data_IF_007852150528
#
_entry.id   IF_007852150528
#
_cell.length_a   1.000
_cell.length_b   1.000
_cell.length_c   1.000
_cell.angle_alpha   90.00
_cell.angle_beta   90.00
_cell.angle_gamma   90.00
#
_symmetry.space_group_name_H-M   'P 1'
#
loop_
_entity.id
_entity.type
_entity.pdbx_description
1 polymer ?
#
# COMPACT_ATOMS: atom_id res chain seq x y z
N UNK A 1 -7.86 -0.78 -10.34
CA UNK A 1 -7.63 -1.46 -8.55
C UNK A 1 -6.18 -0.93 -8.80
N UNK A 2 -6.08 -0.35 -7.08
CA UNK A 2 -5.76 0.80 -6.71
C UNK A 2 -5.36 0.60 -5.22
N UNK A 3 -4.21 1.15 -4.75
CA UNK A 3 -3.09 1.38 -3.25
C UNK A 3 -4.19 2.34 -2.77
N UNK A 4 -4.92 2.04 -1.09
CA UNK A 4 -5.70 2.93 -0.67
C UNK A 4 -5.35 3.67 0.37
N UNK A 5 -5.76 4.75 1.05
CA UNK A 5 -4.61 5.17 2.61
C UNK A 5 -4.89 4.17 3.27
N UNK A 6 -5.71 2.96 3.12
CA UNK A 6 -4.92 2.02 4.49
C UNK A 6 -3.43 1.89 4.29
N UNK A 7 -2.64 2.18 3.20
CA UNK A 7 -1.19 1.73 3.60
C UNK A 7 -0.50 2.79 4.85
N UNK A 8 -1.11 3.95 4.56
CA UNK A 8 -0.93 5.19 5.59
C UNK A 8 -0.94 5.02 7.39
N UNK A 9 -1.58 3.72 7.29
CA UNK A 9 -2.01 3.02 8.99
C UNK A 9 -1.07 2.17 9.16
N UNK A 10 0.13 2.29 10.13
CA UNK A 10 0.84 1.39 10.99
C UNK A 10 0.19 -0.02 11.00
N UNK A 11 -0.85 0.00 11.06
CA UNK A 11 -1.93 -1.28 11.51
C UNK A 11 -1.71 -2.68 10.17
N UNK A 12 -1.84 -1.71 8.78
CA UNK A 12 -1.57 -2.59 7.46
C UNK A 12 -0.31 -3.45 7.11
N UNK A 13 1.17 -2.78 7.98
CA UNK A 13 2.54 -3.24 8.77
C UNK A 13 2.30 -4.29 9.44
N UNK A 14 1.07 -4.36 10.37
CA UNK A 14 1.39 -5.39 11.37
C UNK A 14 1.73 -6.95 10.80
N UNK A 15 2.87 -7.47 11.61
CA UNK A 15 3.31 -8.80 11.00
C UNK A 15 3.65 -9.31 10.02
N UNK A 16 4.22 -7.69 9.96
CA UNK A 16 5.51 -7.70 8.44
C UNK A 16 6.71 -7.30 9.12
N UNK A 17 7.92 -7.72 8.23
CA UNK A 17 8.95 -6.89 8.36
C UNK A 17 9.41 -5.64 7.59
N UNK A 18 9.09 -4.51 8.46
CA UNK A 18 9.63 -3.44 7.75
C UNK A 18 10.81 -3.34 6.53
N UNK A 19 11.86 -4.16 6.83
CA UNK A 19 13.08 -4.26 5.97
C UNK A 19 12.41 -5.08 4.47
N UNK A 20 11.40 -5.66 4.62
CA UNK A 20 11.14 -6.88 4.19
C UNK A 20 10.14 -5.83 2.93
N UNK A 21 9.31 -5.11 3.46
CA UNK A 21 8.33 -4.41 3.04
C UNK A 21 9.13 -3.21 1.74
N UNK A 22 10.05 -2.97 2.73
CA UNK A 22 11.36 -1.54 1.80
C UNK A 22 12.06 -2.21 1.27
N UNK A 23 12.54 -3.46 1.13
CA UNK A 23 13.00 -4.15 0.03
C UNK A 23 11.81 -4.89 -0.92
N UNK A 24 10.77 -4.50 -1.41
CA UNK A 24 9.67 -5.23 -1.97
C UNK A 24 10.10 -6.29 -2.25
N UNK A 25 10.04 -7.50 -1.12
CA UNK A 25 10.05 -8.90 -0.79
C UNK A 25 8.76 -9.55 -1.30
N UNK A 26 8.79 -10.21 -2.52
CA UNK A 26 7.60 -11.04 -2.93
C UNK A 26 6.73 -11.73 -1.87
N UNK A 27 7.22 -12.23 -0.98
CA UNK A 27 5.85 -13.00 -0.11
C UNK A 27 5.03 -11.72 1.04
N UNK A 28 6.16 -11.13 1.02
CA UNK A 28 6.03 -9.82 2.01
C UNK A 28 4.75 -9.05 1.49
N UNK A 29 4.87 -8.77 0.15
CA UNK A 29 3.64 -7.98 -0.92
C UNK A 29 2.64 -8.71 -1.42
N UNK A 30 2.76 -10.35 -1.14
CA UNK A 30 1.88 -10.87 -1.53
C UNK A 30 0.51 -11.12 0.33
N UNK A 31 1.37 -10.70 1.17
CA UNK A 31 0.11 -9.96 2.49
C UNK A 31 -0.04 -9.33 2.22
N UNK A 32 0.90 -7.93 2.34
CA UNK A 32 0.29 -6.25 2.27
C UNK A 32 -0.78 -6.01 1.02
N UNK A 33 -0.43 -6.18 -0.32
CA UNK A 33 -1.06 -5.95 -1.62
C UNK A 33 -2.73 -5.60 -1.32
N UNK A 34 -3.14 -7.19 -0.96
CA UNK A 34 -4.71 -7.92 -0.14
C UNK A 34 -5.27 -6.49 0.50
N UNK A 35 -4.36 -5.63 2.01
CA UNK A 35 -5.00 -5.34 3.09
C UNK A 35 -4.74 -3.83 2.29
N UNK A 36 -4.02 -3.24 1.47
CA UNK A 36 -4.14 -1.68 1.19
C UNK A 36 -4.52 -1.37 -0.26
N UNK A 37 -5.26 -2.79 -0.93
CA UNK A 37 -6.19 -2.74 -2.09
C UNK A 37 -7.70 -2.42 -2.03
N UNK A 38 -8.08 -1.78 -3.56
CA UNK A 38 -9.33 -1.58 -3.36
C UNK A 38 -9.56 -2.05 -5.28
N UNK A 39 -10.65 -3.20 -5.34
CA UNK A 39 -10.92 -4.04 -5.09
C UNK A 39 -10.02 -4.55 -3.86
N UNK A 40 -10.15 -5.66 -2.72
CA UNK A 40 -9.31 -6.33 -2.09
C UNK A 40 -8.68 -7.44 -3.14
N UNK A 41 -7.62 -7.95 -3.30
CA UNK A 41 -6.59 -8.66 -4.08
C UNK A 41 -7.04 -10.23 -3.51
N UNK A 42 -7.58 -10.81 -4.05
CA UNK A 42 -7.14 -12.44 -3.46
C UNK A 42 -6.01 -12.92 -3.91
N UNK A 43 -5.28 -13.81 -3.57
CA UNK A 43 -4.65 -14.51 -3.61
C UNK A 43 -4.20 -15.41 -4.64
N UNK A 44 -5.06 -15.83 -4.99
CA UNK A 44 -5.26 -16.51 -6.45
C UNK A 44 -5.57 -15.49 -7.79
N UNK A 45 -5.64 -14.03 -7.60
CA UNK A 45 -5.61 -13.10 -8.53
C UNK A 45 -4.06 -12.96 -8.47
N UNK A 46 -3.48 -12.22 -7.22
CA UNK A 46 -2.12 -12.22 -7.35
C UNK A 46 -1.25 -12.84 -8.18
N UNK A 47 -1.66 -14.19 -7.70
CA UNK A 47 -0.27 -15.68 -8.02
C UNK A 47 -0.95 -15.48 -9.73
N UNK A 48 -1.60 -14.95 -10.69
CA UNK A 48 -2.41 -14.83 -11.41
C UNK A 48 -1.71 -14.25 -12.56
N UNK A 49 -1.13 -12.91 -12.13
CA UNK A 49 -0.86 -10.83 -12.10
C UNK A 49 0.12 -11.36 -13.23
N UNK A 50 0.75 -10.65 -14.11
CA UNK A 50 1.86 -10.78 -14.73
C UNK A 50 3.08 -10.20 -13.69
N UNK A 51 4.33 -10.61 -13.94
CA UNK A 51 5.34 -9.88 -12.57
C UNK A 51 5.24 -8.29 -13.31
N UNK A 52 4.74 -7.91 -14.57
CA UNK A 52 5.24 -6.30 -14.52
C UNK A 52 4.06 -5.42 -13.57
N UNK A 53 2.72 -5.97 -13.84
CA UNK A 53 1.61 -5.53 -12.65
C UNK A 53 2.29 -5.75 -11.10
N UNK A 54 2.44 -6.58 -10.78
CA UNK A 54 3.10 -7.14 -9.27
C UNK A 54 3.97 -5.96 -8.86
N UNK A 55 4.67 -5.90 -9.91
CA UNK A 55 6.05 -4.64 -9.45
C UNK A 55 5.47 -3.62 -9.60
N UNK A 56 5.05 -2.97 -10.15
CA UNK A 56 4.27 -1.80 -10.65
C UNK A 56 3.48 -1.50 -9.55
N UNK A 57 2.44 -2.24 -8.92
CA UNK A 57 1.26 -2.15 -7.56
C UNK A 57 2.71 -2.36 -5.93
N UNK A 58 3.38 -2.91 -6.50
CA UNK A 58 4.68 -2.79 -5.43
C UNK A 58 5.17 -1.29 -5.52
N UNK A 59 5.67 -1.00 -5.89
CA UNK A 59 6.72 0.11 -6.31
C UNK A 59 5.44 1.06 -6.15
N UNK A 60 3.96 1.10 -6.83
CA UNK A 60 3.41 2.83 -5.62
C UNK A 60 3.23 2.39 -4.35
N UNK A 61 2.68 0.99 -4.06
CA UNK A 61 2.76 1.35 -2.44
C UNK A 61 3.69 1.63 -1.43
N UNK A 62 4.90 1.52 -1.97
CA UNK A 62 5.85 1.65 -1.33
C UNK A 62 6.07 3.46 -1.45
N UNK A 63 5.97 4.28 -2.99
CA UNK A 63 5.94 4.98 -2.94
C UNK A 63 4.90 6.28 -1.83
N UNK A 64 3.96 5.57 -1.95
CA UNK A 64 2.83 6.64 -0.98
C UNK A 64 3.15 6.18 0.79
N UNK A 65 4.24 4.95 1.10
CA UNK A 65 4.81 5.35 2.01
C UNK A 65 6.00 6.42 2.60
N UNK A 66 6.69 6.65 1.35
CA UNK A 66 7.54 8.10 1.29
C UNK A 66 7.38 9.08 0.68
N UNK A 67 5.90 9.35 0.49
CA UNK A 67 5.82 10.51 0.31
C UNK A 67 5.12 11.45 1.67
N UNK A 68 5.31 12.52 2.06
CA UNK A 68 4.60 12.95 3.09
C UNK A 68 3.23 13.56 2.40
N UNK A 69 2.20 13.09 3.40
CA UNK A 69 1.05 13.10 3.13
C UNK A 69 0.19 14.44 2.35
N UNK A 70 0.24 13.55 1.23
CA UNK A 70 -0.90 14.38 0.19
C UNK A 70 -2.17 14.88 0.61
N UNK A 71 -2.56 15.33 1.69
CA UNK A 71 -3.94 15.09 2.54
C UNK A 71 -3.90 16.11 3.26
N UNK A 72 -3.22 17.00 3.95
CA UNK A 72 -3.71 18.18 4.50
C UNK A 72 -3.68 19.58 3.44
N UNK A 73 -4.54 19.82 2.98
CA UNK A 73 -5.44 21.22 2.67
C UNK A 73 -6.03 21.19 4.21
N UNK A 74 -5.70 21.65 4.94
CA UNK A 74 -6.56 21.53 6.21
C UNK A 74 -7.47 22.70 5.79
N UNK A 75 -8.15 22.26 6.08
CA UNK A 75 -9.68 23.41 6.03
C UNK A 75 -9.61 24.12 7.18
N UNK A 76 -9.25 25.44 6.95
CA UNK A 76 -8.84 26.59 8.17
C UNK A 76 -10.13 27.14 7.66
N UNK A 77 -11.47 26.69 8.51
CA UNK A 77 -12.85 27.13 9.00
C UNK A 77 -13.20 26.61 10.22
N UNK A 78 -12.28 27.36 11.34
CA UNK A 78 -13.21 27.12 12.79
C UNK A 78 -12.42 28.52 13.46
N UNK A 79 -13.33 29.23 14.14
CA UNK A 79 -13.45 30.89 15.48
C UNK A 79 -12.50 31.62 14.80
N UNK A 80 -12.77 32.86 14.46
CA UNK A 80 -14.22 33.74 15.34
C UNK A 80 -14.55 35.06 14.98
#
# INVERSE_FOLDING_TARGET
MEITGAIEQAGSLRGLSLSDVLNLKADTMFTLLPRVTSPRLDEVMIKKMSSRDFIQLCAVAVNFMSEPDSGAKSVQETAA
#
